data_IF_840902115172
#
_entry.id   IF_840902115172
#
_cell.length_a   1.000
_cell.length_b   1.000
_cell.length_c   1.000
_cell.angle_alpha   90.00
_cell.angle_beta   90.00
_cell.angle_gamma   90.00
#
_symmetry.space_group_name_H-M   'P 1'
#
loop_
_entity.id
_entity.type
_entity.pdbx_description
1 polymer ?
#
# COMPACT_ATOMS: atom_id res chain seq x y z
N UNK A 1 21.30 20.52 2.69
CA UNK A 1 21.29 19.84 1.16
C UNK A 1 22.17 18.70 1.20
N UNK A 2 23.30 18.63 1.25
CA UNK A 2 24.31 17.77 1.43
C UNK A 2 24.07 16.41 2.34
N UNK A 3 23.87 16.76 3.87
CA UNK A 3 23.37 16.01 4.91
C UNK A 3 22.13 14.94 4.50
N UNK A 4 21.15 15.57 3.59
CA UNK A 4 19.71 15.05 3.10
C UNK A 4 20.60 13.38 1.98
N UNK A 5 21.41 13.93 1.33
CA UNK A 5 22.00 13.03 0.37
C UNK A 5 22.91 12.05 0.98
N UNK A 6 23.05 12.20 2.09
CA UNK A 6 24.02 11.01 2.84
C UNK A 6 23.76 10.38 3.36
N UNK A 7 21.96 10.61 4.10
CA UNK A 7 21.36 9.56 4.64
C UNK A 7 20.45 8.88 3.67
N UNK A 8 20.11 9.08 2.39
CA UNK A 8 19.79 8.83 1.08
C UNK A 8 20.71 7.86 0.93
N UNK A 9 21.91 7.74 1.04
CA UNK A 9 22.89 6.94 0.24
C UNK A 9 23.30 5.81 1.48
N UNK A 10 23.34 6.28 2.49
CA UNK A 10 23.55 5.09 4.08
C UNK A 10 22.52 4.40 3.97
N UNK A 11 21.06 4.22 3.81
CA UNK A 11 20.41 3.74 3.66
C UNK A 11 20.07 2.78 2.61
N UNK A 12 21.17 3.06 1.31
CA UNK A 12 21.47 1.46 0.36
C UNK A 12 22.02 0.77 0.52
N UNK A 13 22.88 1.04 2.00
CA UNK A 13 23.70 -0.22 2.11
C UNK A 13 23.22 -1.11 3.42
N UNK A 14 21.84 -0.77 3.79
CA UNK A 14 21.36 -1.78 4.67
C UNK A 14 20.00 -3.15 4.12
N UNK A 15 20.47 -2.83 2.66
CA UNK A 15 19.58 -3.97 2.16
C UNK A 15 20.75 -5.78 2.07
N UNK A 16 20.22 -6.45 2.58
CA UNK A 16 20.98 -7.50 2.65
C UNK A 16 20.67 -7.96 0.95
N UNK A 17 21.99 -8.23 0.48
CA UNK A 17 22.02 -9.35 -0.27
C UNK A 17 21.45 -10.81 -0.21
N UNK A 18 20.61 -11.17 -0.82
CA UNK A 18 20.08 -12.63 -0.21
C UNK A 18 20.58 -13.59 -0.85
N UNK A 19 21.25 -14.70 -0.32
CA UNK A 19 21.84 -15.74 -0.50
C UNK A 19 21.46 -16.70 -1.51
N UNK A 20 21.89 -16.88 -3.20
CA UNK A 20 20.55 -17.50 -4.19
C UNK A 20 20.50 -19.18 -3.37
N UNK A 21 19.00 -19.53 -3.44
CA UNK A 21 18.58 -20.43 -2.82
C UNK A 21 17.99 -20.97 -3.74
N UNK A 22 18.10 -21.89 -4.73
CA UNK A 22 17.04 -21.69 -5.68
C UNK A 22 16.59 -22.70 -5.76
N UNK A 23 15.31 -21.51 -4.87
CA UNK A 23 13.47 -22.09 -4.67
C UNK A 23 12.85 -20.86 -5.74
N UNK A 24 12.38 -21.24 -6.67
CA UNK A 24 12.03 -20.55 -7.82
C UNK A 24 10.52 -20.17 -7.41
N UNK A 25 10.24 -18.89 -7.06
CA UNK A 25 8.92 -18.61 -6.37
C UNK A 25 7.99 -18.62 -8.04
N UNK A 26 6.85 -19.04 -7.45
CA UNK A 26 5.71 -18.98 -8.74
C UNK A 26 5.07 -17.41 -8.74
N UNK A 27 5.30 -16.92 -10.13
CA UNK A 27 4.37 -15.76 -10.32
C UNK A 27 2.71 -16.15 -10.14
N UNK A 28 2.44 -17.51 -10.36
CA UNK A 28 0.66 -17.68 -10.83
C UNK A 28 0.53 -17.83 -8.55
N UNK A 29 1.60 -18.06 -8.08
CA UNK A 29 1.37 -18.60 -6.28
C UNK A 29 1.28 -16.83 -5.94
N UNK A 30 2.20 -16.06 -6.07
CA UNK A 30 2.69 -14.72 -5.70
C UNK A 30 1.19 -13.70 -6.23
N UNK A 31 0.24 -14.07 -7.42
CA UNK A 31 -0.52 -13.75 -8.32
C UNK A 31 -1.95 -13.87 -6.58
N UNK A 32 -2.12 -15.28 -6.20
CA UNK A 32 -3.21 -15.94 -5.80
C UNK A 32 -2.97 -15.19 -4.20
N UNK A 33 -1.55 -15.30 -3.75
CA UNK A 33 -1.23 -14.33 -1.95
C UNK A 33 -1.87 -13.19 -1.97
N UNK A 34 -1.32 -12.35 -3.36
CA UNK A 34 -1.64 -11.13 -3.64
C UNK A 34 -3.18 -10.86 -3.56
N UNK A 35 -3.79 -11.26 -4.16
CA UNK A 35 -5.34 -11.29 -4.78
C UNK A 35 -6.19 -12.09 -3.15
N UNK A 36 -5.57 -12.50 -2.02
CA UNK A 36 -6.20 -12.62 -0.82
C UNK A 36 -6.47 -11.60 -0.25
N UNK A 37 -4.91 -11.01 -0.48
CA UNK A 37 -4.49 -9.74 1.18
C UNK A 37 -3.70 -8.64 0.21
N UNK A 38 -4.28 -7.35 1.00
CA UNK A 38 -3.11 -6.67 -0.04
C UNK A 38 -1.72 -6.69 0.66
N UNK A 39 -0.55 -6.90 -0.03
CA UNK A 39 0.77 -7.30 0.37
C UNK A 39 1.06 -8.95 0.58
N UNK A 40 0.12 -9.70 0.35
CA UNK A 40 0.24 -11.09 0.51
C UNK A 40 1.39 -11.87 -0.59
N UNK A 41 1.25 -11.18 -1.79
CA UNK A 41 2.09 -11.62 -2.97
C UNK A 41 3.38 -11.35 -2.38
N UNK A 42 3.63 -10.19 -1.78
CA UNK A 42 4.87 -9.41 -1.43
C UNK A 42 5.55 -10.44 -0.19
N UNK A 43 4.72 -10.87 1.20
CA UNK A 43 5.47 -12.10 2.06
C UNK A 43 5.71 -13.30 1.33
N UNK A 44 5.23 -13.83 0.17
CA UNK A 44 5.24 -14.91 -0.47
C UNK A 44 6.69 -14.59 -1.24
N UNK A 45 7.02 -13.25 -1.59
CA UNK A 45 8.25 -13.42 -2.45
C UNK A 45 9.61 -13.35 -1.42
N UNK A 46 9.18 -12.97 0.47
CA UNK A 46 9.99 -12.68 1.03
C UNK A 46 10.83 -11.39 1.20
N UNK A 47 9.91 -10.68 0.31
CA UNK A 47 9.77 -9.04 0.36
C UNK A 47 9.21 -8.44 1.22
N UNK A 48 9.58 -8.73 2.64
CA UNK A 48 9.07 -8.27 4.07
C UNK A 48 8.65 -6.43 4.24
N UNK A 49 9.44 -5.88 3.37
CA UNK A 49 9.26 -3.98 3.77
C UNK A 49 8.63 -3.77 2.52
N UNK A 50 8.30 -3.98 1.37
CA UNK A 50 7.66 -4.24 0.16
C UNK A 50 6.29 -4.77 1.22
N UNK A 51 5.71 -5.79 1.29
CA UNK A 51 4.54 -6.09 2.40
C UNK A 51 4.14 -5.07 3.11
N UNK A 52 5.12 -4.47 3.92
CA UNK A 52 4.61 -3.65 5.37
C UNK A 52 4.38 -2.12 4.32
N UNK A 53 5.03 -1.59 3.41
CA UNK A 53 4.48 -0.55 2.34
C UNK A 53 3.27 -0.76 1.79
N UNK A 54 3.17 -2.01 1.52
CA UNK A 54 1.75 -2.19 0.43
C UNK A 54 0.38 -1.80 1.41
N UNK A 55 0.52 -2.86 3.11
CA UNK A 55 0.14 -2.94 4.07
C UNK A 55 -0.41 -1.89 4.59
N UNK A 56 0.49 -0.80 4.60
CA UNK A 56 0.46 0.40 5.67
C UNK A 56 -0.50 1.36 4.61
N UNK A 57 0.04 2.03 2.62
CA UNK A 57 -0.87 2.62 2.39
C UNK A 57 -2.32 1.94 1.88
N UNK A 58 -2.04 0.83 2.31
CA UNK A 58 -3.66 0.32 2.03
C UNK A 58 -4.74 0.34 3.06
N UNK A 59 -4.05 0.80 4.34
CA UNK A 59 -4.69 0.95 5.77
C UNK A 59 -4.49 2.34 6.38
N UNK A 60 -3.71 3.10 5.30
CA UNK A 60 -4.32 4.44 5.37
C UNK A 60 -4.98 4.81 4.62
N UNK A 61 -5.21 4.43 3.13
CA UNK A 61 -6.32 4.27 2.11
C UNK A 61 -8.11 4.37 3.34
N UNK A 62 -7.75 3.25 3.23
CA UNK A 62 -8.78 2.55 4.51
C UNK A 62 -9.81 3.56 5.35
N UNK A 63 -8.42 3.54 6.40
CA UNK A 63 -8.73 4.60 7.00
C UNK A 63 -9.41 5.82 6.82
N UNK A 64 -8.58 6.38 5.46
CA UNK A 64 -9.63 8.09 5.15
C UNK A 64 -10.68 7.86 4.23
N UNK A 65 -10.65 6.88 3.70
CA UNK A 65 -12.20 6.31 3.35
C UNK A 65 -13.59 6.25 4.92
N UNK A 66 -12.95 5.96 5.75
CA UNK A 66 -14.10 5.56 6.82
C UNK A 66 -14.02 7.00 7.13
N UNK A 67 -12.87 7.49 7.46
CA UNK A 67 -13.12 9.05 8.01
C UNK A 67 -13.85 9.81 7.20
N UNK A 68 -13.86 9.99 5.96
CA UNK A 68 -14.93 10.84 5.58
C UNK A 68 -16.04 10.68 4.69
N UNK A 69 -16.30 8.62 4.93
CA UNK A 69 -17.60 8.82 4.69
C UNK A 69 -18.29 9.06 6.27
N UNK A 70 -18.26 8.78 7.59
CA UNK A 70 -18.65 9.37 8.58
C UNK A 70 -19.06 10.26 8.91
N UNK A 71 -17.66 11.41 8.55
CA UNK A 71 -18.08 13.00 8.38
C UNK A 71 -19.21 12.90 7.36
N UNK A 72 -19.49 12.53 6.22
CA UNK A 72 -20.35 12.79 4.99
C UNK A 72 -22.00 12.50 5.40
N UNK A 73 -21.93 11.21 6.42
CA UNK A 73 -22.78 10.44 6.99
C UNK A 73 -23.42 11.20 8.39
N UNK A 74 -22.36 12.23 8.59
CA UNK A 74 -22.78 12.44 10.42
C UNK A 74 -22.78 14.78 9.76
N UNK A 75 -22.35 14.73 9.01
CA UNK A 75 -21.99 15.55 8.45
C UNK A 75 -23.42 16.83 9.48
N UNK A 76 -24.61 16.70 9.58
CA UNK A 76 -25.58 17.86 9.71
C UNK A 76 -25.26 17.97 11.16
N UNK A 77 -24.89 17.00 12.27
CA UNK A 77 -24.30 17.10 13.81
C UNK A 77 -23.26 17.51 14.06
N UNK A 78 -22.13 18.30 12.85
CA UNK A 78 -20.94 18.42 13.12
C UNK A 78 -20.56 19.48 12.82
N UNK A 79 -19.16 20.18 13.08
CA UNK A 79 -18.87 21.58 12.76
C UNK A 79 -17.71 21.17 11.59
N UNK A 80 -17.83 21.25 10.72
CA UNK A 80 -16.79 21.08 9.51
C UNK A 80 -16.10 21.80 8.47
N UNK A 81 -15.00 22.01 8.44
CA UNK A 81 -14.16 23.28 7.41
C UNK A 81 -15.02 23.14 5.93
N UNK A 82 -14.99 22.26 5.47
CA UNK A 82 -15.63 21.89 4.14
C UNK A 82 -16.75 21.60 3.78
N UNK A 83 -17.51 21.80 2.79
CA UNK A 83 -18.70 21.23 2.46
C UNK A 83 -19.09 19.92 2.80
N UNK A 84 -20.49 19.36 2.66
CA UNK A 84 -20.85 17.74 2.63
C UNK A 84 -19.91 17.27 1.32
N UNK A 85 -19.96 17.57 0.30
CA UNK A 85 -20.31 17.17 -1.73
C UNK A 85 -18.26 17.07 -1.25
N UNK A 86 -17.21 17.85 -0.54
CA UNK A 86 -15.94 17.60 -1.09
C UNK A 86 -15.52 16.24 0.29
N UNK A 87 -16.47 15.80 1.24
CA UNK A 87 -15.96 14.93 2.14
C UNK A 87 -16.57 13.35 1.23
N UNK A 88 -17.48 13.53 0.05
CA UNK A 88 -17.56 12.77 -0.60
C UNK A 88 -16.84 11.95 -1.44
N UNK A 89 -16.25 13.27 -2.12
CA UNK A 89 -15.56 13.47 -2.97
C UNK A 89 -14.35 12.67 -2.80
N UNK A 90 -13.80 13.04 -1.52
CA UNK A 90 -12.63 12.24 -0.69
C UNK A 90 -13.07 11.03 -0.74
N UNK A 91 -14.22 10.63 0.12
CA UNK A 91 -14.44 9.50 0.42
C UNK A 91 -14.34 8.48 -0.93
N UNK A 92 -14.76 8.78 -1.87
CA UNK A 92 -14.55 8.50 -3.34
C UNK A 92 -13.49 8.34 -4.19
N UNK A 93 -12.53 9.33 -4.07
CA UNK A 93 -10.80 9.47 -3.97
C UNK A 93 -10.38 8.69 -3.55
N UNK A 94 -10.31 8.37 -1.70
CA UNK A 94 -9.95 6.90 -1.52
C UNK A 94 -10.05 5.52 -1.62
N UNK A 95 -11.67 5.58 -2.35
CA UNK A 95 -11.96 4.11 -2.16
C UNK A 95 -11.38 3.65 -3.81
N UNK A 96 -10.85 4.57 -4.76
CA UNK A 96 -10.13 4.60 -6.10
C UNK A 96 -8.75 4.60 -5.43
N UNK A 97 -8.13 4.84 -4.46
CA UNK A 97 -6.86 4.76 -4.14
C UNK A 97 -6.65 3.54 -3.25
N UNK A 98 -7.39 2.72 -2.56
CA UNK A 98 -7.51 1.61 -1.96
C UNK A 98 -7.48 0.60 -3.63
N UNK A 99 -8.24 1.13 -4.28
CA UNK A 99 -8.44 -0.26 -5.26
C UNK A 99 -7.05 -0.32 -6.47
N UNK A 100 -6.03 1.08 -6.91
CA UNK A 100 -5.04 1.28 -7.30
C UNK A 100 -4.01 0.62 -6.42
N UNK A 101 -3.89 0.77 -5.15
CA UNK A 101 -2.83 0.45 -4.19
C UNK A 101 -3.08 -1.12 -3.90
N UNK A 102 -3.74 -1.79 -4.12
CA UNK A 102 -4.75 -3.14 -3.49
C UNK A 102 -3.81 -3.99 -5.44
N UNK A 103 -4.34 -3.64 -5.97
CA UNK A 103 -3.98 -4.34 -7.66
C UNK A 103 -2.23 -3.47 -8.35
N UNK A 104 -2.04 -2.84 -7.86
CA UNK A 104 -0.26 -2.37 -8.09
C UNK A 104 0.11 -3.48 -7.38
N UNK A 105 -0.09 -3.80 -6.00
CA UNK A 105 1.02 -4.46 -4.90
C UNK A 105 0.64 -5.56 -5.59
N UNK A 106 -0.48 -6.24 -5.72
CA UNK A 106 -0.56 -7.48 -6.41
C UNK A 106 0.43 -7.92 -7.56
N UNK A 107 0.53 -6.66 -9.03
CA UNK A 107 1.09 -7.01 -9.50
C UNK A 107 2.58 -6.83 -9.67
N UNK A 108 2.72 -5.94 -8.83
CA UNK A 108 4.11 -5.90 -8.36
C UNK A 108 4.89 -7.15 -7.63
N UNK A 109 4.37 -8.08 -7.06
CA UNK A 109 4.29 -9.40 -6.76
C UNK A 109 3.95 -10.22 -7.87
N UNK A 110 3.38 -10.24 -8.70
CA UNK A 110 3.69 -11.02 -9.96
C UNK A 110 5.12 -10.83 -10.62
N UNK A 111 5.25 -9.34 -10.49
CA UNK A 111 6.42 -9.49 -11.39
C UNK A 111 7.89 -9.59 -10.48
N UNK A 112 8.09 -9.53 -9.34
CA UNK A 112 8.92 -9.84 -8.63
C UNK A 112 9.25 -11.34 -8.25
N UNK A 113 7.79 -11.91 -8.50
CA UNK A 113 8.09 -13.70 -8.52
C UNK A 113 8.81 -13.86 -10.00
N UNK A 114 8.65 -13.37 -11.20
CA UNK A 114 9.10 -14.29 -12.57
C UNK A 114 10.26 -13.64 -12.61
#
# INVERSE_FOLDING_TARGET
MKRIIILIICCSWIYPQETDSIITKLPSKAALYGAMFPGGGQVYNDRWFKAALIVSMEAAAIYNWQLNGDIYNNYESGNYNLSKHRYLEKRNKYAWWMFFIYVYGMLDAVVDAH
#
